data_IF_003969149623
#
_entry.id   IF_003969149623
#
_cell.length_a   1.000
_cell.length_b   1.000
_cell.length_c   1.000
_cell.angle_alpha   90.00
_cell.angle_beta   90.00
_cell.angle_gamma   90.00
#
_symmetry.space_group_name_H-M   'P 1'
#
loop_
_entity.id
_entity.type
_entity.pdbx_description
1 polymer ?
#
# COMPACT_ATOMS: atom_id res chain seq x y z
N UNK A 1 -3.71 -18.12 4.24
CA UNK A 1 -2.97 -18.24 2.59
C UNK A 1 -2.53 -19.72 2.51
N UNK A 2 -2.65 -20.03 1.67
CA UNK A 2 -2.04 -21.20 1.37
C UNK A 2 -0.18 -21.14 1.18
N UNK A 3 0.52 -22.08 1.29
CA UNK A 3 2.15 -21.69 1.42
C UNK A 3 1.99 -21.50 0.02
N UNK A 4 1.29 -22.05 -1.29
CA UNK A 4 1.56 -22.14 -2.71
C UNK A 4 1.35 -20.71 -2.78
N UNK A 5 0.20 -19.93 -2.60
CA UNK A 5 -0.25 -18.19 -2.64
C UNK A 5 0.96 -17.49 -2.07
N UNK A 6 1.50 -18.13 -1.09
CA UNK A 6 2.96 -16.47 -0.85
C UNK A 6 4.10 -17.46 -1.69
N UNK A 7 4.10 -18.36 -2.44
CA UNK A 7 5.62 -19.17 -3.46
C UNK A 7 5.41 -18.30 -4.84
N UNK A 8 4.26 -18.00 -4.81
CA UNK A 8 3.86 -17.46 -6.33
C UNK A 8 3.95 -16.12 -6.57
N UNK A 9 3.28 -15.47 -4.98
CA UNK A 9 3.46 -13.73 -4.90
C UNK A 9 5.37 -13.23 -5.30
N UNK A 10 6.06 -14.41 -4.52
CA UNK A 10 7.50 -14.06 -4.64
C UNK A 10 8.20 -14.56 -5.89
N UNK A 11 7.92 -14.86 -6.83
CA UNK A 11 7.95 -14.85 -8.30
C UNK A 11 7.67 -14.04 -9.11
N UNK A 12 6.36 -13.20 -8.80
CA UNK A 12 6.30 -11.98 -9.97
C UNK A 12 5.97 -10.83 -9.96
N UNK A 13 6.65 -10.58 -10.68
CA UNK A 13 7.00 -9.08 -10.94
C UNK A 13 5.50 -8.16 -10.56
N UNK A 14 5.07 -7.41 -9.30
CA UNK A 14 4.03 -5.83 -9.79
C UNK A 14 4.36 -5.81 -10.69
N UNK A 15 2.50 -5.64 -11.52
CA UNK A 15 2.60 -4.80 -13.04
C UNK A 15 1.65 -3.31 -11.88
N UNK A 16 2.11 -2.22 -12.53
CA UNK A 16 1.36 -0.89 -12.65
C UNK A 16 0.80 -0.65 -13.59
N UNK A 17 -0.07 0.24 -13.59
CA UNK A 17 -0.44 1.30 -14.73
C UNK A 17 -0.60 2.73 -14.18
N UNK A 18 -0.32 3.59 -14.55
CA UNK A 18 0.04 5.01 -13.82
C UNK A 18 -1.99 5.46 -14.07
N UNK A 19 -2.05 6.37 -13.20
CA UNK A 19 -3.13 6.86 -12.71
C UNK A 19 -3.11 8.59 -12.42
N UNK A 20 -4.56 9.33 -12.40
CA UNK A 20 -4.53 10.39 -11.92
C UNK A 20 -4.96 10.55 -11.05
N UNK A 21 -4.07 11.01 -9.65
CA UNK A 21 -4.52 11.26 -8.36
C UNK A 21 -5.10 12.65 -7.91
N UNK A 22 -5.21 13.06 -8.96
CA UNK A 22 -6.28 14.36 -8.43
C UNK A 22 -7.90 14.16 -9.20
N UNK A 23 -8.28 12.81 -9.62
CA UNK A 23 -9.42 12.28 -9.49
C UNK A 23 -9.91 11.67 -8.86
N UNK A 24 -8.32 11.14 -8.04
CA UNK A 24 -8.39 10.01 -6.75
C UNK A 24 -9.76 10.98 -5.40
N UNK A 25 -8.41 11.69 -5.59
CA UNK A 25 -7.68 12.99 -4.15
C UNK A 25 -7.96 14.20 -4.88
N UNK A 26 -9.14 14.74 -4.55
CA UNK A 26 -9.56 16.00 -5.56
C UNK A 26 -9.08 17.01 -4.83
N UNK A 27 -8.67 16.66 -3.28
CA UNK A 27 -8.33 18.04 -2.49
C UNK A 27 -7.91 17.15 -1.01
N UNK A 28 -6.46 16.49 -1.43
CA UNK A 28 -5.95 15.44 -0.41
C UNK A 28 -5.52 16.33 0.82
N UNK A 29 -4.94 17.54 0.83
CA UNK A 29 -4.62 18.88 1.76
C UNK A 29 -5.38 18.73 2.83
N UNK A 30 -7.38 18.20 2.70
CA UNK A 30 -8.29 19.13 3.28
C UNK A 30 -9.30 16.97 3.82
N UNK A 31 -8.34 16.11 3.17
CA UNK A 31 -8.47 14.80 3.76
C UNK A 31 -8.49 13.92 5.18
N UNK A 32 -8.99 13.63 5.47
CA UNK A 32 -8.14 12.74 7.25
C UNK A 32 -7.23 11.66 6.39
N UNK A 33 -6.19 11.00 7.03
CA UNK A 33 -5.48 10.01 6.86
C UNK A 33 -5.79 8.89 6.37
N UNK A 34 -7.48 8.27 7.36
CA UNK A 34 -8.19 7.54 6.92
C UNK A 34 -8.51 7.34 6.11
N UNK A 35 -9.31 8.71 5.39
CA UNK A 35 -9.71 8.45 3.74
C UNK A 35 -8.91 8.45 3.16
N UNK A 36 -7.92 8.64 3.19
CA UNK A 36 -6.42 8.91 2.08
C UNK A 36 -6.36 7.07 1.97
N UNK A 37 -6.17 6.46 2.95
CA UNK A 37 -5.72 4.91 3.48
C UNK A 37 -6.96 4.58 2.86
N UNK A 38 -7.96 4.89 2.93
CA UNK A 38 -9.44 4.08 2.13
C UNK A 38 -9.12 4.02 0.80
N UNK A 39 -8.98 4.94 0.53
CA UNK A 39 -9.09 5.11 -1.17
C UNK A 39 -7.17 4.52 -1.76
N UNK A 40 -6.48 4.33 -1.15
CA UNK A 40 -5.38 3.92 -1.37
C UNK A 40 -6.09 1.99 -1.56
N UNK A 41 -6.35 1.50 -0.44
CA UNK A 41 -7.07 0.31 -0.47
C UNK A 41 -8.05 0.17 -2.15
N UNK A 42 -8.74 1.04 -2.21
CA UNK A 42 -9.55 0.70 -2.83
C UNK A 42 -9.52 0.92 -4.13
N UNK A 43 -8.07 1.64 -4.79
CA UNK A 43 -7.62 1.95 -5.99
C UNK A 43 -6.53 0.98 -6.09
N UNK A 44 -5.90 0.70 -5.22
CA UNK A 44 -4.74 -0.50 -5.36
C UNK A 44 -3.42 0.04 -5.65
N UNK A 45 -3.64 1.49 -4.35
CA UNK A 45 -2.43 2.72 -5.00
C UNK A 45 -1.24 1.65 -4.05
N UNK A 46 -0.18 1.75 -4.84
CA UNK A 46 1.47 1.69 -4.39
C UNK A 46 1.45 2.82 -3.37
N UNK A 47 2.22 2.72 -1.73
CA UNK A 47 1.99 3.39 -0.55
C UNK A 47 3.25 2.96 0.00
N UNK A 48 4.19 4.20 0.06
CA UNK A 48 5.44 4.59 0.88
C UNK A 48 4.88 4.71 2.77
N UNK A 49 5.01 4.13 3.18
CA UNK A 49 4.95 4.85 5.03
C UNK A 49 6.75 4.95 5.65
N UNK A 50 6.75 5.62 5.85
CA UNK A 50 7.77 6.22 7.38
C UNK A 50 7.76 6.13 8.36
N UNK A 51 7.58 5.58 9.24
CA UNK A 51 7.65 5.55 10.75
C UNK A 51 8.71 6.50 11.47
N UNK A 52 8.39 7.23 12.34
CA UNK A 52 9.11 8.21 12.68
C UNK A 52 10.10 7.99 13.51
N UNK A 53 9.74 6.70 14.82
CA UNK A 53 10.55 6.37 15.84
C UNK A 53 11.58 5.34 15.34
N UNK A 54 11.00 4.38 14.41
CA UNK A 54 12.38 3.75 14.04
C UNK A 54 12.88 4.12 12.38
N UNK A 55 12.53 5.04 11.66
CA UNK A 55 13.20 4.86 10.20
C UNK A 55 12.86 3.99 9.40
N UNK A 56 12.33 2.83 9.64
CA UNK A 56 11.76 1.89 8.66
C UNK A 56 10.88 1.98 7.98
N UNK A 57 11.24 2.08 6.64
CA UNK A 57 10.34 2.48 5.18
C UNK A 57 9.70 0.97 5.00
N UNK A 58 8.40 1.10 4.60
CA UNK A 58 7.66 0.31 4.10
C UNK A 58 6.68 0.48 2.91
N UNK A 59 7.22 0.03 2.25
CA UNK A 59 6.53 -0.42 0.41
C UNK A 59 5.72 -1.15 0.07
N UNK A 60 4.50 -1.12 -0.31
CA UNK A 60 3.41 -2.07 -0.81
C UNK A 60 1.97 -1.27 -1.20
N UNK A 61 1.18 -2.50 -1.02
CA UNK A 61 0.18 -2.10 -1.20
C UNK A 61 -1.23 -2.42 -0.10
N UNK A 62 -2.13 -1.53 0.34
CA UNK A 62 -3.20 -1.90 1.31
C UNK A 62 -3.81 -3.18 0.90
N UNK A 63 -3.74 -4.39 1.67
CA UNK A 63 -4.52 -5.60 1.38
C UNK A 63 -5.75 -5.23 2.35
N UNK A 64 -5.56 -4.93 3.17
CA UNK A 64 -6.99 -4.78 3.90
C UNK A 64 -7.14 -3.37 4.82
N UNK A 65 -8.22 -2.96 5.12
CA UNK A 65 -8.38 -1.75 5.79
C UNK A 65 -9.29 -1.64 6.54
N UNK A 66 -9.15 -1.48 7.62
CA UNK A 66 -10.48 -1.98 9.06
C UNK A 66 -10.36 -0.40 10.00
N UNK A 67 -9.85 0.83 9.10
CA UNK A 67 -10.25 2.21 10.06
C UNK A 67 -9.03 2.62 10.78
N UNK A 68 -8.72 1.41 11.52
CA UNK A 68 -7.92 1.99 12.35
C UNK A 68 -6.45 1.12 12.43
N UNK A 69 -6.51 0.29 11.71
CA UNK A 69 -5.41 -0.87 10.98
C UNK A 69 -5.49 -0.78 9.66
N UNK A 70 -4.22 -0.88 9.27
CA UNK A 70 -3.81 -1.55 8.10
C UNK A 70 -3.05 -3.29 7.53
N UNK A 71 -3.27 -3.57 6.89
CA UNK A 71 -2.37 -4.88 6.03
C UNK A 71 -1.97 -4.43 5.22
N UNK A 72 -0.58 -4.66 5.37
CA UNK A 72 0.47 -3.52 4.03
C UNK A 72 1.07 -5.31 3.64
N UNK A 73 0.52 -5.10 2.17
CA UNK A 73 1.25 -6.24 1.20
C UNK A 73 2.74 -5.33 1.15
N UNK A 74 3.82 -6.43 1.75
CA UNK A 74 4.89 -5.46 1.52
C UNK A 74 5.60 -5.85 0.08
N UNK A 75 6.22 -5.03 -0.69
CA UNK A 75 7.07 -5.30 -1.76
C UNK A 75 8.47 -4.72 -1.36
N UNK A 76 9.52 -5.24 -2.01
CA UNK A 76 10.83 -4.82 -2.12
C UNK A 76 11.05 -4.06 -3.20
N UNK A 77 11.72 -2.75 -2.71
CA UNK A 77 11.43 -1.87 -3.98
C UNK A 77 12.10 -1.52 -5.04
N UNK A 78 13.29 -2.75 -4.93
CA UNK A 78 14.24 -2.58 -6.04
C UNK A 78 13.57 -3.84 -7.37
N UNK A 79 13.27 -4.46 -6.57
CA UNK A 79 12.91 -5.76 -7.54
C UNK A 79 11.37 -5.96 -7.95
N UNK A 80 10.06 -4.91 -6.84
CA UNK A 80 9.03 -5.26 -7.09
C UNK A 80 8.10 -6.92 -7.05
N UNK A 81 9.02 -7.37 -6.21
CA UNK A 81 8.27 -8.80 -5.51
C UNK A 81 7.81 -8.48 -4.45
N UNK A 82 6.50 -9.75 -3.93
CA UNK A 82 6.04 -9.40 -2.68
C UNK A 82 6.93 -10.17 -1.81
N UNK A 83 7.35 -9.72 -0.55
CA UNK A 83 8.34 -9.69 0.59
C UNK A 83 8.08 -9.98 1.83
N UNK A 84 6.38 -9.66 2.00
CA UNK A 84 5.96 -9.93 3.64
C UNK A 84 4.84 -9.27 4.02
N UNK A 85 4.11 -9.22 4.60
CA UNK A 85 2.87 -8.81 5.03
C UNK A 85 2.95 -8.11 6.66
N UNK A 86 2.20 -6.81 6.68
CA UNK A 86 2.77 -6.24 8.14
C UNK A 86 1.06 -5.73 8.78
N UNK A 87 1.10 -5.60 9.92
CA UNK A 87 0.01 -4.67 10.58
C UNK A 87 0.64 -3.35 10.64
N UNK A 88 -0.16 -2.08 10.59
CA UNK A 88 0.13 -1.23 10.49
C UNK A 88 -0.71 -0.32 11.03
N UNK A 89 -1.18 0.47 12.53
CA UNK A 89 -1.83 1.67 12.84
C UNK A 89 -2.18 2.39 12.54
N UNK A 90 -3.31 2.95 12.30
CA UNK A 90 -2.76 3.92 11.32
C UNK A 90 -2.94 5.44 11.84
N UNK A 91 -2.53 5.66 13.73
CA UNK A 91 -2.52 6.54 14.22
C UNK A 91 -0.43 6.66 14.71
N UNK A 92 -0.28 5.46 14.26
CA UNK A 92 1.57 5.26 14.33
C UNK A 92 1.70 5.45 12.95
N UNK A 93 1.00 5.85 11.66
CA UNK A 93 1.72 6.23 10.31
C UNK A 93 2.20 8.40 10.42
N UNK A 94 3.31 8.04 10.57
CA UNK A 94 4.05 9.91 10.73
C UNK A 94 3.87 9.95 9.32
N UNK A 95 4.26 9.38 8.28
CA UNK A 95 4.32 9.86 6.81
C UNK A 95 3.64 9.26 5.95
N UNK A 96 3.21 9.28 4.77
CA UNK A 96 2.36 8.63 3.92
C UNK A 96 2.86 9.42 2.50
N UNK A 97 3.23 8.56 1.50
CA UNK A 97 3.58 9.08 0.04
C UNK A 97 2.54 7.80 -0.62
N UNK A 98 1.90 8.64 -2.00
CA UNK A 98 1.04 8.20 -2.35
C UNK A 98 1.36 8.09 -3.77
N UNK A 99 1.95 7.06 -4.56
CA UNK A 99 2.10 7.16 -5.65
C UNK A 99 1.21 7.05 -7.17
N UNK A 100 1.33 7.66 -7.67
CA UNK A 100 0.56 7.79 -8.62
C UNK A 100 0.44 6.72 -9.82
N UNK A 101 0.10 5.05 -9.41
CA UNK A 101 -0.09 3.80 -9.80
C UNK A 101 -1.00 3.32 -9.34
N UNK A 102 -1.38 2.28 -9.70
CA UNK A 102 -2.58 1.11 -9.45
C UNK A 102 -1.84 -0.13 -9.36
N UNK A 103 -1.91 -1.19 -8.63
CA UNK A 103 -1.24 -2.77 -9.81
C UNK A 103 -2.29 -3.73 -9.67
N UNK A 104 -1.87 -3.99 -10.30
CA UNK A 104 -2.62 -5.02 -11.65
C UNK A 104 -2.88 -6.48 -11.06
N UNK A 105 -3.46 -7.18 -11.66
CA UNK A 105 -3.56 -8.94 -11.16
C UNK A 105 -3.88 -8.92 -9.53
N UNK A 106 -3.94 -8.29 -8.70
CA UNK A 106 -4.55 -8.72 -7.07
C UNK A 106 -5.66 -9.27 -6.92
N UNK A 107 -6.38 -10.37 -6.61
CA UNK A 107 -7.38 -10.58 -6.79
C UNK A 107 -7.97 -9.98 -5.10
N UNK A 108 -8.60 -9.57 -4.78
CA UNK A 108 -9.91 -9.21 -3.10
C UNK A 108 -10.01 -10.62 -1.91
#
# INVERSE_FOLDING_TARGET
MSDIEEVNDRMNLIETKDINLEKIFPNIVKMKIEEVLKKCFENKILVHFEHEKSYSEKFGIIERFDNEKITLKEIDKMTGIFISKSEILVEDVSFLFVRNCEVLGIER
#
